data_IF_019583418095
#
_entry.id   IF_019583418095
#
_cell.length_a   1.000
_cell.length_b   1.000
_cell.length_c   1.000
_cell.angle_alpha   90.00
_cell.angle_beta   90.00
_cell.angle_gamma   90.00
#
_symmetry.space_group_name_H-M   'P 1'
#
loop_
_entity.id
_entity.type
_entity.pdbx_description
1 polymer ?
#
# COMPACT_ATOMS: atom_id res chain seq x y z
N UNK A 1 6.26 -39.24 -14.68
CA UNK A 1 6.88 -37.92 -13.75
C UNK A 1 6.27 -37.09 -14.86
N UNK A 2 5.37 -35.80 -14.08
CA UNK A 2 5.39 -34.50 -14.90
C UNK A 2 6.10 -33.87 -15.58
N UNK A 3 6.22 -33.09 -17.11
CA UNK A 3 7.45 -32.60 -17.23
C UNK A 3 6.82 -30.84 -16.92
N UNK A 4 5.64 -31.03 -16.74
CA UNK A 4 5.28 -29.62 -16.08
C UNK A 4 6.22 -28.64 -14.90
N UNK A 5 6.87 -29.31 -14.43
CA UNK A 5 7.68 -28.96 -13.43
C UNK A 5 9.00 -28.28 -13.50
N UNK A 6 9.37 -29.08 -14.23
CA UNK A 6 10.94 -28.35 -15.02
C UNK A 6 10.82 -27.36 -15.79
N UNK A 7 9.62 -27.10 -15.91
CA UNK A 7 9.89 -25.55 -17.06
C UNK A 7 9.80 -24.22 -16.06
N UNK A 8 9.39 -24.36 -15.21
CA UNK A 8 9.62 -23.10 -14.34
C UNK A 8 11.02 -22.31 -14.38
N UNK A 9 11.46 -22.29 -15.02
CA UNK A 9 13.12 -21.52 -15.21
C UNK A 9 12.42 -20.81 -16.32
N UNK A 10 12.73 -19.50 -16.04
CA UNK A 10 12.76 -18.73 -17.08
C UNK A 10 11.84 -17.41 -17.62
N UNK A 11 10.95 -17.46 -16.76
CA UNK A 11 9.79 -15.98 -17.43
C UNK A 11 10.61 -15.11 -16.17
N UNK A 12 11.72 -13.96 -16.66
CA UNK A 12 12.02 -12.78 -15.77
C UNK A 12 10.62 -12.23 -15.73
N UNK A 13 9.85 -12.56 -14.32
CA UNK A 13 9.35 -12.01 -13.35
C UNK A 13 9.24 -10.87 -12.96
N UNK A 14 9.37 -9.29 -13.67
CA UNK A 14 9.80 -8.26 -13.56
C UNK A 14 8.51 -7.42 -12.08
N UNK A 15 8.84 -8.10 -11.54
CA UNK A 15 8.27 -7.52 -10.11
C UNK A 15 8.06 -5.81 -10.27
N UNK A 16 7.52 -5.05 -10.70
CA UNK A 16 6.44 -3.54 -11.01
C UNK A 16 6.97 -2.99 -9.45
N UNK A 17 7.81 -2.65 -9.28
CA UNK A 17 7.72 -1.24 -7.67
C UNK A 17 7.37 -0.50 -8.17
N UNK A 18 6.45 0.48 -7.68
CA UNK A 18 5.42 1.77 -7.77
C UNK A 18 5.90 2.98 -6.72
N UNK A 19 6.13 4.06 -7.50
CA UNK A 19 6.65 4.71 -6.95
C UNK A 19 5.71 6.18 -6.56
N UNK A 20 5.72 6.98 -5.97
CA UNK A 20 5.10 8.13 -5.47
C UNK A 20 4.27 8.69 -7.29
N UNK A 21 5.29 8.88 -8.29
CA UNK A 21 5.37 9.60 -9.68
C UNK A 21 4.77 9.04 -10.08
N UNK A 22 4.42 7.49 -9.72
CA UNK A 22 4.09 6.27 -10.94
C UNK A 22 2.62 6.06 -10.60
N UNK A 23 2.38 6.04 -12.20
CA UNK A 23 0.63 5.52 -12.12
C UNK A 23 0.51 4.09 -12.32
N UNK A 24 -0.65 3.96 -12.27
CA UNK A 24 -1.12 2.76 -11.69
C UNK A 24 -1.04 1.34 -13.24
N UNK A 25 -1.35 2.21 -13.75
CA UNK A 25 -1.29 1.42 -15.56
C UNK A 25 -2.49 0.33 -15.68
N UNK A 26 -3.15 -0.12 -14.75
CA UNK A 26 -3.95 -1.10 -14.99
C UNK A 26 -5.24 -1.20 -13.70
N UNK A 27 -5.73 -2.07 -13.77
CA UNK A 27 -7.09 -1.73 -12.98
C UNK A 27 -8.39 -0.82 -13.60
N UNK A 28 -9.33 -0.66 -12.71
CA UNK A 28 -10.15 0.66 -13.24
C UNK A 28 -10.16 1.53 -13.65
N UNK A 29 -11.14 2.27 -14.53
CA UNK A 29 -10.63 3.29 -15.49
C UNK A 29 -10.32 4.59 -14.57
N UNK A 30 -11.31 4.67 -13.40
CA UNK A 30 -10.78 6.03 -12.13
C UNK A 30 -9.71 5.66 -11.49
N UNK A 31 -8.80 4.58 -11.26
CA UNK A 31 -7.44 4.22 -10.92
C UNK A 31 -6.06 4.25 -12.05
N UNK A 32 -6.29 3.71 -12.93
CA UNK A 32 -5.30 3.52 -13.71
C UNK A 32 -4.85 4.58 -14.45
N UNK A 33 -5.00 5.72 -14.52
CA UNK A 33 -4.26 7.09 -14.95
C UNK A 33 -3.80 7.95 -13.74
N UNK A 34 -4.45 7.56 -12.69
CA UNK A 34 -3.89 8.14 -11.17
C UNK A 34 -2.37 8.25 -10.84
N UNK A 35 -1.80 8.73 -10.54
CA UNK A 35 -0.25 8.69 -9.68
C UNK A 35 -0.58 8.40 -8.46
N UNK A 36 0.39 7.54 -7.96
CA UNK A 36 0.27 7.12 -6.47
C UNK A 36 0.35 8.03 -5.52
N UNK A 37 1.02 9.17 -5.34
CA UNK A 37 0.96 10.34 -4.60
C UNK A 37 -0.25 10.97 -5.01
N UNK A 38 -1.51 10.94 -6.05
CA UNK A 38 -2.74 11.69 -6.21
C UNK A 38 -3.70 10.94 -5.19
N UNK A 39 -3.42 9.05 -5.63
CA UNK A 39 -4.43 8.01 -4.74
C UNK A 39 -4.25 8.48 -3.48
N UNK A 40 -2.90 8.69 -2.90
CA UNK A 40 -2.85 8.67 -1.45
C UNK A 40 -3.54 9.92 -0.37
N UNK A 41 -3.12 11.09 -1.78
CA UNK A 41 -3.99 12.42 -1.08
C UNK A 41 -5.52 12.01 -0.79
N UNK A 42 -5.95 11.71 -2.46
CA UNK A 42 -7.51 11.23 -2.46
C UNK A 42 -8.04 10.32 -1.49
N UNK A 43 -7.56 9.97 -0.30
CA UNK A 43 -7.71 8.88 0.82
C UNK A 43 -8.20 7.58 -0.15
N UNK A 44 -7.27 7.03 -1.17
CA UNK A 44 -7.83 6.26 -1.91
C UNK A 44 -6.73 4.91 -1.33
N UNK A 45 -6.29 4.84 -0.11
CA UNK A 45 -5.27 4.08 0.15
C UNK A 45 -5.51 2.31 0.16
N UNK A 46 -7.10 2.25 0.48
CA UNK A 46 -7.36 0.93 0.82
C UNK A 46 -7.24 0.28 -0.49
N UNK A 47 -7.58 0.92 -1.75
CA UNK A 47 -7.10 0.06 -2.74
C UNK A 47 -5.53 -0.17 -3.32
N UNK A 48 -4.63 0.51 -2.81
CA UNK A 48 -3.42 0.78 -2.78
C UNK A 48 -3.00 -0.56 -1.83
N UNK A 49 -3.83 -0.92 -0.53
CA UNK A 49 -3.61 -1.83 0.05
C UNK A 49 -3.96 -3.09 -0.77
N UNK A 50 -5.47 -3.21 -0.91
CA UNK A 50 -5.88 -4.59 -1.27
C UNK A 50 -4.68 -4.90 -3.17
N UNK A 51 -4.18 -4.01 -3.75
CA UNK A 51 -3.26 -4.27 -5.02
C UNK A 51 -2.11 -5.05 -4.27
N UNK A 52 -1.41 -3.96 -2.99
CA UNK A 52 -0.87 -4.94 -2.25
C UNK A 52 -0.81 -6.40 -2.13
N UNK A 53 -1.99 -6.57 -1.35
CA UNK A 53 -2.01 -8.30 -1.01
C UNK A 53 -2.95 -9.33 -2.34
N UNK A 54 -3.02 -8.61 -2.98
CA UNK A 54 -4.01 -9.14 -3.90
C UNK A 54 -3.05 -9.39 -5.62
N UNK A 55 -2.08 -8.54 -5.57
CA UNK A 55 -1.41 -9.03 -7.32
C UNK A 55 0.53 -9.33 -6.29
N UNK A 56 0.48 -10.77 -7.28
CA UNK A 56 1.44 -11.17 -7.35
C UNK A 56 3.05 -10.62 -7.62
N UNK A 57 2.89 -9.95 -8.70
CA UNK A 57 4.07 -8.91 -9.37
C UNK A 57 3.97 -7.48 -9.14
N UNK A 58 3.06 -7.23 -8.15
CA UNK A 58 3.55 -5.23 -8.07
C UNK A 58 3.77 -4.62 -6.53
N UNK A 59 4.60 -4.08 -6.57
CA UNK A 59 4.64 -3.90 -5.07
C UNK A 59 5.04 -2.24 -4.92
N UNK A 60 4.88 -1.62 -3.63
CA UNK A 60 5.29 -0.19 -3.80
C UNK A 60 6.71 -0.21 -2.96
N UNK A 61 7.59 1.10 -3.12
CA UNK A 61 8.14 1.46 -2.12
C UNK A 61 7.70 1.24 -0.41
N UNK A 62 8.82 1.82 0.11
CA UNK A 62 8.77 1.49 1.87
C UNK A 62 7.78 2.80 2.28
N UNK A 63 8.35 3.85 1.71
CA UNK A 63 7.61 4.86 2.13
C UNK A 63 5.85 4.97 1.91
N UNK A 64 5.98 4.49 0.57
CA UNK A 64 3.89 4.39 0.63
C UNK A 64 3.74 3.00 1.11
N UNK A 65 4.05 2.20 1.53
CA UNK A 65 3.53 0.76 2.18
C UNK A 65 3.41 1.51 3.68
N UNK A 66 4.45 2.25 4.38
CA UNK A 66 4.09 3.02 5.80
C UNK A 66 2.86 4.04 5.57
N UNK A 67 2.89 4.68 4.70
CA UNK A 67 2.01 5.54 4.09
C UNK A 67 0.47 4.88 4.33
N UNK A 68 0.65 3.81 3.75
CA UNK A 68 -0.83 3.26 3.92
C UNK A 68 -1.12 2.09 4.98
N UNK A 69 -0.22 2.46 5.68
CA UNK A 69 -0.58 1.57 7.34
C UNK A 69 0.03 0.36 7.50
N UNK A 70 0.65 0.03 6.24
CA UNK A 70 1.45 -1.45 6.41
C UNK A 70 2.42 -1.72 7.07
N UNK A 71 2.61 -1.77 8.32
CA UNK A 71 3.51 -2.15 8.95
C UNK A 71 4.48 -2.93 8.97
N UNK A 72 6.02 -3.22 9.11
CA UNK A 72 7.01 -4.24 8.69
C UNK A 72 6.67 -5.14 8.78
N UNK A 73 5.70 -5.63 9.82
CA UNK A 73 5.44 -7.00 9.82
C UNK A 73 4.04 -7.43 9.21
N UNK A 74 3.13 -6.66 8.76
CA UNK A 74 2.50 -6.92 7.88
C UNK A 74 2.58 -6.88 6.66
N UNK A 75 4.15 -6.96 6.01
CA UNK A 75 5.03 -6.71 4.39
C UNK A 75 4.68 -8.63 4.36
N UNK A 76 4.32 -8.66 3.31
CA UNK A 76 4.51 -10.05 2.57
C UNK A 76 5.64 -10.26 1.24
N UNK A 77 6.25 -11.63 1.37
CA UNK A 77 7.19 -11.79 -0.09
C UNK A 77 6.67 -11.46 -0.98
N UNK A 78 7.64 -10.72 -1.66
CA UNK A 78 7.02 -10.30 -3.28
C UNK A 78 8.20 -11.19 -4.23
N UNK A 79 7.75 -11.69 -5.33
CA UNK A 79 6.26 -12.21 -5.94
C UNK A 79 5.70 -13.39 -4.80
N UNK A 80 4.55 -12.86 -4.02
CA UNK A 80 3.44 -13.06 -3.57
C UNK A 80 2.49 -12.75 -3.48
N UNK A 81 1.07 -13.33 -3.35
CA UNK A 81 -0.19 -12.77 -2.73
C UNK A 81 -1.42 -13.87 -1.97
N UNK A 82 -2.42 -13.00 -1.30
CA UNK A 82 -3.18 -13.58 -0.42
C UNK A 82 -4.02 -14.31 -1.05
N UNK A 83 -4.31 -15.14 -1.22
CA UNK A 83 -4.58 -16.32 -2.11
C UNK A 83 -6.82 -16.24 -0.88
N UNK A 84 -6.36 -16.52 0.29
CA UNK A 84 -7.81 -16.14 1.16
C UNK A 84 -8.20 -14.42 1.13
N UNK A 85 -9.71 -14.37 0.49
CA UNK A 85 -9.71 -13.84 0.44
C UNK A 85 -10.31 -12.68 2.42
N UNK A 86 -10.80 -13.71 3.31
CA UNK A 86 -10.75 -12.94 4.08
C UNK A 86 -9.72 -12.83 5.00
N UNK A 87 -9.11 -13.55 5.34
CA UNK A 87 -7.56 -12.79 5.63
C UNK A 87 -6.74 -11.85 5.05
N UNK A 88 -7.35 -11.26 3.69
CA UNK A 88 -6.72 -10.06 2.95
C UNK A 88 -7.31 -9.29 3.65
N UNK A 89 -9.20 -9.06 3.55
CA UNK A 89 -9.82 -8.09 4.27
C UNK A 89 -9.43 -7.84 5.75
N UNK A 90 -9.43 -8.62 6.30
CA UNK A 90 -8.56 -8.58 7.83
C UNK A 90 -7.13 -7.88 7.72
N UNK A 91 -6.47 -7.86 6.79
CA UNK A 91 -5.19 -7.52 6.65
C UNK A 91 -5.51 -5.52 6.32
N UNK A 92 -6.18 -5.71 5.27
CA UNK A 92 -7.19 -4.36 4.63
C UNK A 92 -7.39 -3.60 5.90
N UNK A 93 -8.20 -4.24 6.85
CA UNK A 93 -8.83 -3.34 8.03
C UNK A 93 -7.94 -2.80 9.00
N UNK A 94 -6.98 -4.19 9.12
CA UNK A 94 -6.20 -3.67 10.21
C UNK A 94 -5.06 -2.17 9.56
N UNK A 95 -4.84 -2.37 8.29
CA UNK A 95 -3.88 -1.17 7.31
C UNK A 95 -4.68 -0.03 7.76
N UNK A 96 -5.64 -0.23 7.50
CA UNK A 96 -6.93 0.90 7.19
C UNK A 96 -6.81 2.14 8.65
N UNK A 97 -6.89 0.88 10.09
CA UNK A 97 -7.04 1.53 11.07
C UNK A 97 -5.68 1.96 11.58
N UNK A 98 -4.15 1.72 11.16
CA UNK A 98 -3.08 2.08 11.41
C UNK A 98 -3.04 3.63 10.90
N UNK A 99 -3.58 3.31 9.41
CA UNK A 99 -3.70 4.60 8.72
C UNK A 99 -4.69 6.11 9.42
N UNK A 100 -5.79 5.57 10.02
CA UNK A 100 -6.04 6.37 11.00
C UNK A 100 -5.28 7.10 12.24
N UNK A 101 -4.53 5.55 13.36
CA UNK A 101 -3.68 6.37 13.84
C UNK A 101 -3.19 7.42 13.61
N UNK A 102 -2.37 7.28 12.31
CA UNK A 102 -0.92 8.21 12.34
C UNK A 102 -2.06 9.36 12.05
N UNK A 103 -2.96 9.29 10.96
CA UNK A 103 -3.58 10.56 10.67
C UNK A 103 -4.51 11.80 12.52
N UNK A 104 -4.53 10.91 13.13
CA UNK A 104 -5.09 11.58 14.58
C UNK A 104 -3.80 11.88 15.18
N UNK A 105 -2.40 11.35 15.21
CA UNK A 105 -1.73 11.71 15.56
C UNK A 105 -0.93 12.79 15.02
N UNK A 106 -0.56 13.02 14.08
CA UNK A 106 -0.64 14.18 13.01
C UNK A 106 -1.30 15.39 13.63
N UNK A 107 -2.74 14.69 12.94
CA UNK A 107 -3.59 16.16 14.04
C UNK A 107 -3.75 16.73 15.50
N UNK A 108 -3.75 15.53 16.04
CA UNK A 108 -2.88 15.61 17.52
C UNK A 108 -1.60 16.52 17.73
N UNK A 109 -0.53 15.93 17.23
CA UNK A 109 0.92 16.92 17.09
C UNK A 109 0.70 18.62 16.60
N UNK A 110 0.04 18.71 15.43
CA UNK A 110 -0.70 20.18 14.51
C UNK A 110 -1.08 20.94 15.98
N UNK A 111 -2.04 20.61 16.71
CA UNK A 111 -3.12 21.02 17.67
C UNK A 111 -2.11 21.90 18.82
N UNK A 112 -1.10 20.57 19.20
CA UNK A 112 -0.48 20.89 20.33
C UNK A 112 0.50 21.88 19.65
N UNK A 113 1.45 22.06 18.77
CA UNK A 113 2.15 22.83 17.81
C UNK A 113 1.20 24.36 18.00
N UNK A 114 0.24 24.54 17.66
CA UNK A 114 -0.72 25.88 17.53
C UNK A 114 -0.91 26.52 18.74
N UNK A 115 -1.71 25.41 19.57
CA UNK A 115 -1.39 25.85 21.14
C UNK A 115 0.22 26.50 21.79
N UNK A 116 1.15 25.58 21.54
CA UNK A 116 2.51 26.21 22.18
C UNK A 116 2.72 27.46 21.20
N UNK A 117 2.67 27.59 19.89
CA UNK A 117 2.78 29.22 19.52
C UNK A 117 1.65 30.49 19.66
N UNK A 118 0.62 30.07 20.27
CA UNK A 118 -0.45 30.90 20.74
C UNK A 118 -0.39 31.40 22.13
N UNK A 119 0.75 30.45 22.67
CA UNK A 119 1.08 30.69 24.34
C UNK A 119 2.29 31.69 24.46
N UNK A 120 3.16 31.50 22.78
CA UNK A 120 4.32 32.36 22.71
C UNK A 120 4.28 33.64 22.35
N UNK A 121 3.23 34.18 22.36
CA UNK A 121 2.66 36.18 22.23
C UNK A 121 2.21 36.53 22.70
#
# INVERSE_FOLDING_TARGET
>A
MDLSDKLKGSYSVNLRTLTRKSTLGFGYQEIKNIRIQDLLISNKQKELIKIYYGLDKISFLDDILEECGITKDMRIEKPGKIVDYDKRDELVAIAMENVKIYRQKERAAFRKMMEEKLDSN
#
